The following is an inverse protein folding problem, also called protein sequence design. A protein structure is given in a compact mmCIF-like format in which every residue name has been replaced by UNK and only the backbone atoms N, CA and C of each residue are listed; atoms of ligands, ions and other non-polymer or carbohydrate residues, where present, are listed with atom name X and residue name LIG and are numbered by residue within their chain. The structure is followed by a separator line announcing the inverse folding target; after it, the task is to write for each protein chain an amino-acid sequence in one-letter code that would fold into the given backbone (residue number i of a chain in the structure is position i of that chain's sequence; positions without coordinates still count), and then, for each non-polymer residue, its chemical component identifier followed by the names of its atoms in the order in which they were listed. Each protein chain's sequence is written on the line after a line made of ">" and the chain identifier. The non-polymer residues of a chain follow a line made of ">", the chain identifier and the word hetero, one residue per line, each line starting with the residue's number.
data_IF_335483993114
#
_entry.id   IF_335483993114
#
_cell.length_a   1.000
_cell.length_b   1.000
_cell.length_c   1.000
_cell.angle_alpha   90.00
_cell.angle_beta   90.00
_cell.angle_gamma   90.00
#
_symmetry.space_group_name_H-M   'P 1'
#
loop_
_entity.id
_entity.type
_entity.pdbx_description
1 polymer ?
#
# COMPACT_ATOMS: atom_id res chain seq x y z
N UNK A 1 -9.27 23.80 -1.82
CA UNK A 1 -8.63 21.88 -1.18
C UNK A 1 -7.23 21.55 -2.11
N UNK A 2 -6.22 21.61 -1.48
CA UNK A 2 -5.07 21.39 -2.52
C UNK A 2 -5.24 19.99 -2.95
N UNK A 3 -4.88 19.62 -3.83
CA UNK A 3 -4.83 18.38 -4.93
C UNK A 3 -3.49 17.61 -4.54
N UNK A 4 -3.69 16.61 -4.18
CA UNK A 4 -1.97 15.41 -4.20
C UNK A 4 -1.30 15.72 -5.38
N UNK A 5 -2.66 15.41 -6.99
CA UNK A 5 -2.03 15.16 -7.99
C UNK A 5 -3.27 15.73 -8.86
N UNK A 6 -2.38 16.56 -10.00
CA UNK A 6 -3.19 16.81 -11.15
C UNK A 6 -4.14 15.37 -11.24
N UNK A 7 -4.87 16.20 -12.26
CA UNK A 7 -6.42 14.50 -12.72
C UNK A 7 -5.61 14.02 -13.84
N UNK A 8 -4.93 14.48 -14.50
CA UNK A 8 -4.22 13.95 -15.65
C UNK A 8 -3.50 12.86 -15.53
N UNK A 9 -2.31 13.37 -14.18
CA UNK A 9 -1.22 12.55 -13.61
C UNK A 9 -1.60 11.81 -13.27
N UNK A 10 -3.25 11.75 -12.08
CA UNK A 10 -3.67 10.82 -11.01
C UNK A 10 -3.57 9.57 -12.00
N UNK A 11 -4.73 10.06 -13.31
CA UNK A 11 -5.38 9.02 -13.93
C UNK A 11 -4.43 8.37 -14.75
N UNK A 12 -3.34 8.92 -15.02
CA UNK A 12 -1.86 8.17 -16.06
C UNK A 12 -1.23 7.37 -15.04
N UNK A 13 -0.93 7.96 -13.81
CA UNK A 13 -0.52 6.43 -12.86
C UNK A 13 -1.53 5.45 -12.68
N UNK A 14 -2.83 5.97 -12.07
CA UNK A 14 -4.14 4.58 -12.23
C UNK A 14 -3.26 3.65 -13.27
N UNK A 15 -3.94 4.29 -14.68
CA UNK A 15 -3.37 3.19 -15.89
C UNK A 15 -2.24 2.47 -16.00
N UNK A 16 -1.27 2.59 -15.19
CA UNK A 16 -0.06 2.15 -15.65
C UNK A 16 0.13 1.66 -14.40
N UNK A 17 -0.36 1.80 -13.20
CA UNK A 17 -0.44 0.88 -12.12
C UNK A 17 -1.43 -0.20 -12.53
N UNK A 18 -2.61 -0.39 -12.93
CA UNK A 18 -3.07 -1.62 -13.51
C UNK A 18 -2.38 -2.24 -14.11
N UNK A 19 -2.32 -1.71 -15.70
CA UNK A 19 -1.30 -2.35 -16.35
C UNK A 19 -0.33 -3.07 -16.21
N UNK A 20 0.52 -2.64 -14.63
CA UNK A 20 1.26 -3.08 -14.14
C UNK A 20 1.31 -4.27 -13.43
N UNK A 21 -0.05 -4.30 -12.63
CA UNK A 21 -0.28 -5.79 -12.37
C UNK A 21 -0.45 -6.83 -13.20
N UNK A 22 -1.15 -6.88 -14.67
CA UNK A 22 -1.09 -7.55 -15.34
C UNK A 22 0.14 -8.66 -15.68
N UNK A 23 0.86 -7.82 -16.29
CA UNK A 23 2.05 -8.56 -16.71
C UNK A 23 2.74 -9.00 -15.87
N UNK A 24 3.03 -8.54 -14.37
CA UNK A 24 3.92 -9.12 -13.34
C UNK A 24 3.65 -10.23 -13.04
N UNK A 25 2.24 -11.12 -13.86
CA UNK A 25 2.06 -12.50 -13.38
C UNK A 25 2.75 -13.39 -14.96
N UNK A 26 3.46 -13.01 -15.72
CA UNK A 26 4.05 -13.43 -16.72
C UNK A 26 5.69 -13.25 -16.71
N UNK A 27 5.75 -11.68 -16.59
CA UNK A 27 7.31 -11.64 -16.76
C UNK A 27 8.39 -11.34 -15.72
N UNK A 28 9.70 -11.60 -15.48
CA UNK A 28 10.87 -11.32 -14.96
C UNK A 28 10.39 -9.73 -13.85
N UNK A 29 11.00 -9.74 -13.04
CA UNK A 29 11.12 -8.49 -12.38
C UNK A 29 12.04 -7.78 -13.04
N UNK A 30 11.91 -6.27 -13.03
CA UNK A 30 13.61 -4.93 -13.00
C UNK A 30 13.30 -4.58 -11.70
N UNK A 31 14.11 -4.85 -10.57
CA UNK A 31 14.72 -4.17 -9.45
C UNK A 31 15.50 -3.03 -9.40
N UNK A 32 14.57 -1.58 -9.27
CA UNK A 32 15.60 -0.57 -9.25
C UNK A 32 14.86 0.59 -7.82
N UNK A 33 15.58 -0.57 -7.03
CA UNK A 33 14.85 0.09 -5.65
C UNK A 33 15.89 0.84 -4.81
N UNK A 34 15.80 2.23 -4.53
CA UNK A 34 16.92 3.12 -4.33
C UNK A 34 17.09 2.06 -2.50
N UNK A 35 17.97 2.46 -2.14
CA UNK A 35 18.77 2.17 -0.37
C UNK A 35 17.80 2.77 0.29
N UNK A 36 17.00 2.29 1.16
CA UNK A 36 16.53 2.99 2.05
C UNK A 36 17.36 4.07 3.17
N UNK A 37 17.11 5.09 3.17
CA UNK A 37 17.83 6.52 3.65
C UNK A 37 17.66 6.32 5.37
N UNK A 38 18.47 6.40 6.51
CA UNK A 38 18.28 6.04 7.66
C UNK A 38 18.99 7.66 8.36
N UNK A 39 18.19 8.03 9.91
CA UNK A 39 18.44 8.55 10.77
C UNK A 39 18.35 8.70 11.69
N UNK A 40 19.75 8.87 12.89
CA UNK A 40 19.33 8.33 13.92
C UNK A 40 18.15 8.75 15.05
N UNK A 41 17.59 8.13 15.19
CA UNK A 41 16.84 8.91 16.72
C UNK A 41 17.42 9.17 18.23
N UNK A 42 17.52 10.68 18.02
CA UNK A 42 18.09 11.07 19.08
C UNK A 42 16.74 11.88 20.27
N UNK A 43 16.77 11.61 21.52
CA UNK A 43 15.85 11.87 22.30
C UNK A 43 16.04 13.37 22.30
N UNK A 44 14.43 13.94 22.54
CA UNK A 44 15.10 15.15 22.66
C UNK A 44 15.65 15.57 24.05
N UNK A 45 15.88 15.43 25.17
CA UNK A 45 16.04 15.76 26.32
C UNK A 45 17.80 14.95 26.74
N UNK A 46 18.48 14.98 25.67
CA UNK A 46 19.34 13.92 25.21
C UNK A 46 19.96 12.87 26.35
N UNK A 47 19.01 12.11 26.82
CA UNK A 47 18.80 10.78 27.79
C UNK A 47 19.34 9.72 26.67
N UNK A 48 19.68 8.61 26.88
CA UNK A 48 20.01 7.43 26.03
C UNK A 48 18.40 6.91 26.14
N UNK A 49 18.25 6.64 24.57
CA UNK A 49 17.42 5.84 24.24
C UNK A 49 16.66 4.43 25.26
N UNK A 50 15.53 4.19 25.48
CA UNK A 50 15.19 3.14 26.14
C UNK A 50 15.37 2.37 25.38
N UNK A 51 15.76 0.54 26.04
CA UNK A 51 16.17 -0.68 24.95
C UNK A 51 14.70 -0.76 24.18
N UNK A 52 13.68 -0.21 24.38
CA UNK A 52 12.67 -0.84 23.44
C UNK A 52 12.21 0.54 22.06
N UNK A 53 13.00 1.12 21.92
CA UNK A 53 12.98 2.21 21.29
C UNK A 53 14.10 2.39 19.82
N UNK A 54 13.64 2.36 18.53
CA UNK A 54 14.70 1.91 17.62
C UNK A 54 15.98 2.92 17.39
N UNK A 55 16.95 3.06 17.40
CA UNK A 55 18.19 3.53 17.45
C UNK A 55 18.22 4.45 16.13
N UNK A 56 17.49 3.60 14.93
CA UNK A 56 17.78 4.37 13.64
C UNK A 56 15.70 4.47 13.26
N UNK A 57 15.35 5.66 12.71
CA UNK A 57 14.43 5.74 11.62
C UNK A 57 14.70 5.78 10.05
N UNK A 58 13.91 5.31 9.74
CA UNK A 58 13.74 5.07 7.81
C UNK A 58 13.40 6.17 7.71
N UNK A 59 13.67 7.49 6.67
CA UNK A 59 13.72 8.40 6.49
C UNK A 59 12.31 8.32 5.14
N UNK A 60 11.43 9.01 5.12
CA UNK A 60 10.70 9.18 3.99
C UNK A 60 11.14 9.10 2.84
N UNK A 61 10.97 8.40 1.74
CA UNK A 61 11.37 8.58 -0.10
C UNK A 61 10.77 10.36 -0.36
N UNK A 62 11.87 11.14 -0.61
CA UNK A 62 11.48 12.11 -0.99
C UNK A 62 11.62 12.32 -2.46
N UNK A 63 10.42 12.48 -3.64
CA UNK A 63 11.09 12.40 -4.67
C UNK A 63 11.31 14.00 -5.43
N UNK A 64 12.03 14.45 -4.45
CA UNK A 64 12.74 16.14 -5.25
C UNK A 64 11.34 16.68 -5.19
N UNK A 65 10.44 16.64 -5.77
CA UNK A 65 9.17 17.66 -6.04
C UNK A 65 7.61 17.27 -5.48
N UNK A 66 6.75 18.75 -5.32
CA UNK A 66 5.74 18.39 -4.32
C UNK A 66 4.80 17.10 -5.87
N UNK A 67 4.13 16.67 -5.00
CA UNK A 67 3.14 15.90 -5.94
C UNK A 67 2.55 16.96 -6.79
N UNK A 68 1.39 17.89 -6.62
CA UNK A 68 0.65 18.37 -7.32
C UNK A 68 1.31 19.39 -8.70
N UNK A 69 2.59 19.00 -8.84
CA UNK A 69 3.50 19.76 -9.79
C UNK A 69 3.90 18.96 -10.56
N UNK A 70 3.83 17.30 -10.22
CA UNK A 70 4.39 16.84 -11.40
C UNK A 70 3.58 16.17 -12.64
N UNK A 71 4.09 17.05 -13.85
CA UNK A 71 3.52 16.93 -14.82
C UNK A 71 3.04 15.43 -15.63
N UNK A 72 2.50 15.17 -16.37
CA UNK A 72 1.66 14.49 -16.98
C UNK A 72 3.16 13.71 -18.16
N UNK A 73 3.93 14.09 -18.56
CA UNK A 73 5.65 13.61 -19.41
C UNK A 73 6.02 12.46 -17.79
N UNK A 74 5.92 13.47 -16.82
CA UNK A 74 7.10 12.45 -16.02
C UNK A 74 6.07 11.86 -15.00
N UNK A 75 4.82 11.76 -15.14
CA UNK A 75 4.39 10.38 -13.94
C UNK A 75 4.70 8.99 -14.67
N UNK A 76 5.01 8.29 -13.99
CA UNK A 76 5.91 7.12 -14.40
C UNK A 76 6.18 6.29 -13.39
N UNK A 77 5.12 5.66 -13.54
CA UNK A 77 5.16 4.42 -11.89
C UNK A 77 6.68 3.02 -12.09
N UNK A 78 6.87 2.99 -11.00
CA UNK A 78 7.93 1.68 -10.93
C UNK A 78 7.42 1.01 -9.88
N UNK A 79 7.43 -0.02 -9.89
CA UNK A 79 7.21 -1.45 -8.78
C UNK A 79 7.92 -1.96 -8.37
N UNK A 80 8.11 -1.61 -7.05
CA UNK A 80 9.62 -2.19 -6.36
C UNK A 80 9.65 -2.60 -5.60
N UNK A 81 8.90 -3.47 -4.95
CA UNK A 81 8.56 -3.97 -3.30
C UNK A 81 8.01 -5.39 -3.28
N UNK A 82 8.65 -6.58 -3.84
CA UNK A 82 8.46 -7.64 -4.66
C UNK A 82 9.07 -8.93 -3.86
N UNK A 83 9.72 -8.49 -2.19
CA UNK A 83 9.82 -9.49 -1.18
C UNK A 83 8.91 -10.25 -0.72
N UNK A 84 7.58 -9.61 -0.69
CA UNK A 84 6.66 -10.71 -0.50
C UNK A 84 5.85 -11.28 -1.72
N UNK A 85 6.64 -10.92 -2.97
CA UNK A 85 5.64 -11.61 -3.96
C UNK A 85 5.98 -13.65 -4.01
N UNK A 86 4.64 -14.00 -4.55
CA UNK A 86 4.59 -15.16 -4.78
C UNK A 86 3.91 -15.37 -5.43
N UNK A 87 3.78 -16.90 -5.98
CA UNK A 87 3.09 -17.62 -6.81
C UNK A 87 2.05 -18.80 -5.90
N UNK A 88 1.01 -18.16 -6.03
CA UNK A 88 -0.76 -19.37 -5.18
C UNK A 88 -0.37 -20.59 -5.64
N UNK A 89 0.29 -21.38 -7.09
CA UNK A 89 0.55 -22.30 -7.76
C UNK A 89 1.55 -23.08 -6.77
N UNK A 90 2.35 -21.79 -6.66
CA UNK A 90 4.14 -22.81 -5.75
C UNK A 90 3.90 -22.49 -4.54
N UNK A 91 3.46 -21.86 -3.65
CA UNK A 91 3.31 -21.58 -2.46
C UNK A 91 1.79 -21.33 -1.57
N UNK A 92 1.75 -21.38 -0.69
CA UNK A 92 0.07 -21.02 0.45
C UNK A 92 0.69 -20.08 0.97
N UNK A 93 -0.06 -19.65 1.11
CA UNK A 93 0.63 -17.80 2.07
C UNK A 93 -0.83 -17.58 2.78
N UNK A 94 -1.54 -17.39 4.13
CA UNK A 94 -2.50 -17.20 4.66
C UNK A 94 -2.63 -16.26 5.71
N UNK A 95 -1.84 -14.94 5.19
CA UNK A 95 -1.15 -14.05 6.20
C UNK A 95 -0.92 -12.86 5.19
N UNK A 96 -1.88 -11.67 5.61
CA UNK A 96 -1.30 -10.18 4.47
C UNK A 96 -0.42 -9.45 4.89
N UNK A 97 0.84 -9.29 4.50
CA UNK A 97 1.57 -8.33 4.84
C UNK A 97 0.71 -6.84 4.35
N UNK A 98 0.36 -6.53 3.68
CA UNK A 98 -0.46 -5.45 3.18
C UNK A 98 -0.67 -4.57 4.71
N UNK A 99 -0.57 -2.98 4.36
CA UNK A 99 -1.17 -2.65 5.62
C UNK A 99 -2.53 -2.45 6.01
N UNK A 100 -2.93 -2.25 6.92
CA UNK A 100 -4.63 -2.86 7.19
C UNK A 100 -5.69 -2.18 6.70
N UNK A 101 -5.52 -1.12 5.82
CA UNK A 101 -6.17 0.49 5.25
C UNK A 101 -6.51 -0.45 3.90
N UNK A 102 -5.36 -1.61 3.48
CA UNK A 102 -5.60 -2.05 2.23
C UNK A 102 -5.73 -4.26 1.98
N UNK A 103 -5.85 -4.29 3.23
CA UNK A 103 -6.29 -5.67 3.57
C UNK A 103 -7.06 -6.13 3.40
N UNK A 104 -7.26 -6.99 2.30
CA UNK A 104 -7.99 -7.84 2.10
C UNK A 104 -9.12 -8.20 2.81
N UNK A 105 -10.13 -8.34 2.61
CA UNK A 105 -11.76 -8.84 4.13
C UNK A 105 -11.14 -10.15 4.28
N UNK A 106 -11.10 -11.15 3.49
CA UNK A 106 -10.85 -13.05 3.81
C UNK A 106 -9.36 -12.88 4.11
N UNK A 107 -8.37 -12.04 4.07
CA UNK A 107 -7.34 -12.28 5.27
C UNK A 107 -7.57 -11.98 6.58
N UNK A 108 -8.77 -11.58 7.28
CA UNK A 108 -9.80 -11.73 8.46
C UNK A 108 -10.50 -12.36 8.83
N UNK A 109 -11.96 -12.96 7.43
CA UNK A 109 -12.62 -13.25 7.99
C UNK A 109 -12.51 -14.90 7.58
N UNK A 110 -11.44 -15.14 6.67
CA UNK A 110 -11.11 -16.80 5.99
C UNK A 110 -9.80 -16.85 6.20
N UNK A 111 -9.00 -16.94 7.70
CA UNK A 111 -8.05 -16.84 7.75
C UNK A 111 -7.21 -18.25 7.54
N UNK A 112 -7.92 -19.54 7.60
CA UNK A 112 -7.70 -20.91 7.20
C UNK A 112 -7.72 -20.83 5.82
N UNK A 113 -8.10 -20.13 4.98
CA UNK A 113 -7.91 -20.23 3.58
C UNK A 113 -6.68 -19.70 2.63
N UNK A 114 -5.93 -19.55 2.35
CA UNK A 114 -4.69 -19.14 1.33
C UNK A 114 -5.71 -18.57 0.84
N UNK A 115 -4.71 -16.82 0.81
CA UNK A 115 -4.54 -15.98 -0.39
C UNK A 115 -4.29 -16.11 -1.50
N UNK A 116 -5.14 -15.94 -2.68
CA UNK A 116 -4.96 -15.85 -3.95
C UNK A 116 -5.37 -14.46 -4.59
N UNK A 117 -5.37 -14.60 -5.48
CA UNK A 117 -5.21 -13.17 -7.22
C UNK A 117 -6.42 -11.95 -6.42
N UNK A 118 -7.54 -12.73 -5.84
CA UNK A 118 -8.56 -11.55 -5.61
C UNK A 118 -7.98 -10.79 -4.45
N UNK A 119 -7.05 -11.50 -3.63
CA UNK A 119 -6.46 -10.77 -2.22
C UNK A 119 -5.57 -9.46 -3.08
N UNK A 120 -4.80 -9.58 -4.04
CA UNK A 120 -3.87 -8.81 -4.70
C UNK A 120 -4.83 -7.69 -5.62
N UNK A 121 -5.84 -7.94 -5.97
CA UNK A 121 -6.98 -6.65 -6.92
C UNK A 121 -7.50 -6.23 -5.93
N UNK A 122 -7.81 -6.87 -4.60
CA UNK A 122 -8.76 -5.78 -3.10
C UNK A 122 -7.31 -4.93 -3.17
N UNK A 123 -6.09 -4.99 -2.99
CA UNK A 123 -4.73 -3.82 -2.40
C UNK A 123 -4.86 -3.14 -3.73
N UNK A 124 -5.02 -3.25 -4.79
CA UNK A 124 -4.73 -3.12 -6.33
C UNK A 124 -6.04 -1.55 -6.19
N UNK A 125 -6.94 -1.70 -6.21
CA UNK A 125 -8.48 -1.35 -5.97
C UNK A 125 -8.46 -0.20 -4.91
N UNK A 126 -7.60 -0.83 -3.53
CA UNK A 126 -7.41 0.70 -2.77
C UNK A 126 -6.56 1.13 -2.87
N UNK A 127 -5.12 1.15 -3.82
CA UNK A 127 -3.96 1.41 -4.21
C UNK A 127 -4.50 2.67 -5.25
N UNK A 128 -5.39 2.54 -6.27
CA UNK A 128 -6.17 3.33 -7.13
C UNK A 128 -6.82 4.16 -6.44
N UNK A 129 -7.82 4.27 -5.66
CA UNK A 129 -8.49 4.91 -4.82
C UNK A 129 -7.13 6.31 -4.63
N UNK A 130 -6.37 5.42 -3.59
CA UNK A 130 -5.58 7.02 -3.00
C UNK A 130 -4.86 7.38 -4.24
N UNK A 131 -4.75 7.12 -5.04
CA UNK A 131 -4.08 8.21 -6.71
C UNK A 131 -5.02 8.96 -6.96
N UNK A 132 -6.44 8.23 -7.32
CA UNK A 132 -7.75 9.09 -7.48
C UNK A 132 -8.01 9.97 -6.81
N UNK A 133 -8.66 9.39 -5.83
CA UNK A 133 -9.20 9.85 -4.91
C UNK A 133 -8.05 11.17 -3.71
N UNK A 134 -6.95 10.78 -3.93
CA UNK A 134 -5.94 11.83 -3.18
C UNK A 134 -6.44 11.42 -1.84
N UNK A 135 -7.12 10.64 -1.31
CA UNK A 135 -7.14 10.05 -0.02
C UNK A 135 -7.32 8.58 0.24
N UNK A 136 -6.99 8.12 1.87
CA UNK A 136 -7.71 6.68 1.65
C UNK A 136 -8.80 6.52 1.54
N UNK A 137 -9.12 5.01 1.03
CA UNK A 137 -10.54 4.29 1.00
C UNK A 137 -11.04 4.67 2.22
N UNK A 138 -9.95 3.90 3.25
CA UNK A 138 -10.58 3.57 4.78
C UNK A 138 -9.39 4.56 5.64
N UNK A 139 -9.83 5.00 6.61
CA UNK A 139 -9.46 5.71 7.59
C UNK A 139 -8.23 5.06 8.20
N UNK A 140 -7.14 5.34 8.00
CA UNK A 140 -5.97 4.33 8.81
C UNK A 140 -5.40 5.20 10.43
N UNK A 141 -6.13 6.36 10.51
CA UNK A 141 -5.48 6.87 11.75
C UNK A 141 -6.30 6.16 12.97
N UNK A 142 -5.15 5.46 14.03
CA UNK A 142 -5.90 4.44 14.81
C UNK A 142 -6.50 3.32 14.38
N UNK A 143 -6.36 2.57 12.94
CA UNK A 143 -6.93 1.62 12.59
C UNK A 143 -7.01 0.49 13.36
N UNK A 144 -8.37 -0.03 13.46
CA UNK A 144 -8.04 -1.12 14.24
C UNK A 144 -8.71 -2.18 13.23
N UNK A 145 -8.76 -3.73 13.43
CA UNK A 145 -9.73 -4.36 12.40
C UNK A 145 -11.04 -4.02 12.47
N UNK A 146 -11.65 -3.79 13.46
CA UNK A 146 -12.86 -3.34 14.07
C UNK A 146 -13.26 -2.32 12.73
N UNK A 147 -12.51 -1.00 13.30
CA UNK A 147 -12.60 0.23 11.86
C UNK A 147 -12.57 0.36 10.92
N UNK A 148 -11.73 -0.97 10.58
CA UNK A 148 -11.80 -0.91 9.03
C UNK A 148 -12.90 -1.92 8.33
N UNK A 149 -13.09 -2.73 8.77
CA UNK A 149 -14.17 -3.73 8.99
C UNK A 149 -15.44 -2.64 8.65
N UNK A 150 -16.15 -1.57 9.69
CA UNK A 150 -16.54 -0.58 9.96
C UNK A 150 -16.73 0.13 8.64
N UNK A 151 -15.71 0.74 8.10
CA UNK A 151 -15.46 1.66 7.35
C UNK A 151 -15.48 0.93 5.65
N UNK A 152 -15.42 -0.40 5.80
CA UNK A 152 -15.42 -1.31 4.19
C UNK A 152 -17.15 -1.36 4.60
N UNK A 153 -18.00 -1.80 5.33
CA UNK A 153 -19.00 -1.57 4.96
C UNK A 153 -19.60 -0.73 4.68
N UNK A 154 -19.81 0.63 5.29
CA UNK A 154 -19.73 1.66 5.26
C UNK A 154 -19.87 1.87 3.60
N UNK A 155 -18.97 1.96 3.50
CA UNK A 155 -18.50 1.92 1.88
C UNK A 155 -18.69 1.24 0.70
N UNK A 156 -19.13 -0.18 1.09
CA UNK A 156 -19.00 -1.17 0.28
C UNK A 156 -20.22 -1.97 0.14
N UNK A 157 -20.79 -1.56 1.18
CA UNK A 157 -22.35 -2.91 2.05
C UNK A 157 -21.97 -3.46 2.92
N UNK A 158 -22.75 -4.48 3.33
CA UNK A 158 -23.05 -5.80 4.19
C UNK A 158 -21.88 -6.67 3.74
N UNK A 159 -21.50 -7.47 4.53
CA UNK A 159 -20.49 -8.45 4.66
C UNK A 159 -21.62 -10.03 3.89
N UNK A 160 -20.54 -10.85 3.45
CA UNK A 160 -21.60 -11.97 3.22
C UNK A 160 -22.14 -12.45 4.99
N UNK A 161 -23.48 -13.07 4.51
CA UNK A 161 -23.76 -13.52 6.19
C UNK A 161 -22.93 -14.45 7.18
N UNK A 162 -22.12 -15.33 6.20
CA UNK A 162 -20.72 -16.03 6.76
C UNK A 162 -19.12 -15.55 7.08
N UNK A 163 -19.54 -13.90 7.34
CA UNK A 163 -18.51 -13.27 7.65
C UNK A 163 -19.03 -12.44 8.94
#
# INVERSE_FOLDING_TARGET
>A
MNRLFQLEAARALAAQLFLAVEPTFCGGFVQKVREPEFEAVRPFDSQPLPPNMPSRAVLPIWLGEASDKLKLPEAKILLGALGEAFSPTKQQRFESHTPLIGRPREARFEPHKPLSFPSDIWSLGCSLWNIIGQSSLFDGMFATEDSITGGQVDALGMLPPEW
#
